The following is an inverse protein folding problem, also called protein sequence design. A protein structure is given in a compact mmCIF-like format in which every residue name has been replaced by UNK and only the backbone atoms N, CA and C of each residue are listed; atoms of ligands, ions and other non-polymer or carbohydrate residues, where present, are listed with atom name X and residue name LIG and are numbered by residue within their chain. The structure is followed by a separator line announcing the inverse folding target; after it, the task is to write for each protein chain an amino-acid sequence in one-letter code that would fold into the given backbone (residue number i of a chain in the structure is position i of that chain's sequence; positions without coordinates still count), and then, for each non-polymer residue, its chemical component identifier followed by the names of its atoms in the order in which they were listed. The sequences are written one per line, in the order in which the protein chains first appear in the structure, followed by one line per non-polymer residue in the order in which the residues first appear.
data_IF_414990396912
#
_entry.id   IF_414990396912
#
_cell.length_a   1.000
_cell.length_b   1.000
_cell.length_c   1.000
_cell.angle_alpha   90.00
_cell.angle_beta   90.00
_cell.angle_gamma   90.00
#
_symmetry.space_group_name_H-M   'P 1'
#
loop_
_entity.id
_entity.type
_entity.pdbx_description
1 polymer ?
#
# COMPACT_ATOMS: atom_id res chain seq x y z
N UNK A 1 28.02 -12.55 10.71
CA UNK A 1 28.31 -14.01 11.68
C UNK A 1 27.03 -13.79 13.12
N UNK A 2 25.97 -13.15 12.80
CA UNK A 2 24.98 -13.61 13.72
C UNK A 2 24.55 -14.79 13.94
N UNK A 3 25.22 -15.74 13.98
CA UNK A 3 24.49 -17.55 14.11
C UNK A 3 23.73 -17.43 15.73
N UNK A 4 22.30 -16.82 15.69
CA UNK A 4 21.53 -18.35 16.18
C UNK A 4 21.59 -18.05 17.44
N UNK A 5 21.41 -17.20 18.19
CA UNK A 5 21.42 -17.24 19.71
C UNK A 5 20.08 -17.84 20.22
N UNK A 6 19.18 -17.19 19.52
CA UNK A 6 17.55 -17.56 19.50
C UNK A 6 17.16 -19.04 19.41
N UNK A 7 17.58 -19.46 18.35
CA UNK A 7 17.37 -21.08 17.76
C UNK A 7 18.02 -21.94 19.01
N UNK A 8 19.47 -21.77 19.85
CA UNK A 8 19.55 -22.58 20.61
C UNK A 8 18.98 -22.46 22.10
N UNK A 9 18.49 -21.14 22.15
CA UNK A 9 17.83 -21.08 23.43
C UNK A 9 16.27 -21.47 23.41
N UNK A 10 15.79 -21.85 22.09
CA UNK A 10 14.27 -22.75 22.12
C UNK A 10 14.47 -23.98 21.43
N UNK A 11 15.66 -24.55 20.68
CA UNK A 11 15.99 -25.86 20.16
C UNK A 11 15.93 -26.75 21.50
N UNK A 12 16.23 -26.81 22.51
CA UNK A 12 16.81 -27.35 23.79
C UNK A 12 15.22 -28.40 24.38
N UNK A 13 14.36 -27.29 24.18
CA UNK A 13 12.96 -27.90 24.31
C UNK A 13 12.26 -29.28 23.32
N UNK A 14 12.65 -30.50 23.87
CA UNK A 14 12.39 -31.70 23.15
C UNK A 14 10.57 -31.86 22.98
N UNK A 15 9.73 -30.99 22.89
CA UNK A 15 8.28 -30.78 23.13
C UNK A 15 7.95 -29.62 22.01
N UNK A 16 8.93 -28.99 21.65
CA UNK A 16 8.73 -27.89 20.45
C UNK A 16 8.70 -27.75 19.12
N UNK A 17 8.13 -26.86 18.56
CA UNK A 17 8.51 -27.27 17.12
C UNK A 17 8.14 -26.25 16.69
N UNK A 18 9.38 -26.13 15.90
CA UNK A 18 9.38 -24.50 14.82
C UNK A 18 8.85 -24.37 14.11
N UNK A 19 8.31 -23.70 13.39
CA UNK A 19 7.47 -23.79 11.97
C UNK A 19 7.90 -21.96 11.19
N UNK A 20 8.84 -22.17 10.00
CA UNK A 20 9.13 -21.00 9.42
C UNK A 20 7.59 -21.00 8.25
N UNK A 21 7.31 -19.91 7.65
CA UNK A 21 6.40 -19.93 6.97
C UNK A 21 6.84 -18.67 5.94
N UNK A 22 6.27 -18.83 4.60
CA UNK A 22 6.36 -17.50 4.09
C UNK A 22 4.97 -18.03 2.79
N UNK A 23 4.63 -16.71 2.17
CA UNK A 23 3.85 -16.45 1.23
C UNK A 23 4.62 -15.83 -0.47
N UNK A 24 4.14 -15.84 -1.50
CA UNK A 24 5.07 -15.68 -2.66
C UNK A 24 3.73 -15.13 -3.61
N UNK A 25 3.68 -13.85 -3.75
CA UNK A 25 2.56 -13.68 -5.06
C UNK A 25 3.67 -12.92 -6.01
N UNK A 26 3.55 -13.76 -7.21
CA UNK A 26 4.79 -13.09 -8.43
C UNK A 26 4.45 -12.13 -8.98
N UNK A 27 5.22 -11.54 -9.13
CA UNK A 27 5.12 -9.70 -9.79
C UNK A 27 4.72 -10.07 -11.20
N UNK A 28 4.48 -11.06 -11.90
CA UNK A 28 3.83 -11.52 -13.50
C UNK A 28 2.50 -11.92 -13.13
N UNK A 29 1.52 -11.43 -13.79
CA UNK A 29 0.07 -12.02 -13.10
C UNK A 29 0.10 -12.94 -14.04
N UNK A 30 1.07 -13.94 -15.07
CA UNK A 30 0.91 -14.85 -15.54
C UNK A 30 0.96 -16.54 -14.42
N UNK A 31 1.66 -15.92 -13.56
CA UNK A 31 1.25 -17.21 -12.10
C UNK A 31 0.92 -17.26 -10.80
N UNK A 32 0.53 -17.98 -10.29
CA UNK A 32 -0.22 -18.20 -9.18
C UNK A 32 0.98 -18.01 -8.51
N UNK A 33 0.13 -17.43 -7.04
CA UNK A 33 0.49 -17.35 -5.50
C UNK A 33 1.01 -18.43 -5.11
N UNK A 34 1.67 -18.61 -4.27
CA UNK A 34 2.33 -19.79 -3.52
C UNK A 34 2.08 -19.45 -1.86
N UNK A 35 2.61 -20.37 -1.09
CA UNK A 35 2.29 -20.19 0.42
C UNK A 35 3.05 -22.02 0.86
N UNK A 36 4.00 -21.42 1.84
CA UNK A 36 4.84 -22.79 2.08
C UNK A 36 4.66 -22.94 3.64
N UNK A 37 5.03 -23.88 4.34
CA UNK A 37 5.57 -23.76 5.45
C UNK A 37 6.23 -24.70 5.51
N UNK A 38 7.56 -25.36 6.48
CA UNK A 38 8.33 -25.98 7.17
C UNK A 38 8.88 -25.98 8.46
N UNK A 39 8.46 -27.56 9.00
CA UNK A 39 8.63 -27.58 10.56
C UNK A 39 9.99 -28.55 10.92
N UNK A 40 10.27 -28.22 11.38
CA UNK A 40 11.32 -28.26 12.86
C UNK A 40 11.23 -28.67 13.78
N UNK A 41 11.78 -30.11 14.42
CA UNK A 41 12.17 -30.34 15.75
C UNK A 41 13.46 -30.32 16.07
N UNK A 42 13.70 -29.57 17.18
CA UNK A 42 15.26 -28.84 17.31
C UNK A 42 15.96 -28.54 15.42
N UNK A 43 17.13 -29.15 15.47
CA UNK A 43 17.95 -29.05 14.30
C UNK A 43 17.07 -29.71 13.12
N UNK A 44 16.30 -30.42 13.33
CA UNK A 44 15.94 -31.82 12.22
C UNK A 44 14.69 -31.21 11.36
N UNK A 45 14.90 -31.06 10.79
CA UNK A 45 13.56 -30.82 9.52
C UNK A 45 12.49 -32.05 9.91
N UNK A 46 11.56 -31.89 9.98
CA UNK A 46 10.30 -32.64 10.33
C UNK A 46 9.63 -33.06 8.47
N UNK A 47 8.86 -31.87 8.26
CA UNK A 47 8.30 -31.59 7.15
C UNK A 47 8.42 -30.47 6.44
N UNK A 48 7.78 -30.56 4.77
CA UNK A 48 7.55 -28.98 4.19
C UNK A 48 6.46 -29.18 3.39
N UNK A 49 5.57 -28.69 3.20
CA UNK A 49 4.50 -28.10 2.44
C UNK A 49 4.68 -27.01 1.92
N UNK A 50 3.81 -26.55 0.73
CA UNK A 50 3.91 -25.98 -0.33
C UNK A 50 2.58 -26.20 -1.31
N UNK A 51 1.26 -25.00 -0.95
CA UNK A 51 0.42 -25.10 -1.83
C UNK A 51 0.28 -23.65 -2.71
N UNK A 52 -0.45 -23.72 -3.98
CA UNK A 52 -0.89 -22.65 -4.94
C UNK A 52 -2.14 -22.50 -4.54
N UNK A 53 -1.93 -21.05 -4.11
CA UNK A 53 -3.35 -20.51 -3.96
C UNK A 53 -4.28 -19.32 -4.75
N UNK A 54 -3.67 -19.29 -6.34
CA UNK A 54 -4.45 -19.02 -7.26
C UNK A 54 -4.04 -17.75 -6.96
N UNK A 55 -4.61 -16.43 -7.35
CA UNK A 55 -4.51 -15.15 -7.15
C UNK A 55 -5.24 -14.64 -6.35
N UNK A 56 -4.51 -14.46 -5.14
CA UNK A 56 -4.64 -14.11 -3.91
C UNK A 56 -3.63 -12.57 -3.36
N UNK A 57 -3.96 -11.97 -2.41
CA UNK A 57 -3.27 -11.00 -2.25
C UNK A 57 -2.03 -11.84 -1.20
N UNK A 58 -1.02 -10.75 -1.01
CA UNK A 58 0.04 -10.99 -0.25
C UNK A 58 -0.22 -11.70 1.24
N UNK A 59 -1.03 -10.80 1.84
CA UNK A 59 -1.50 -11.14 3.67
C UNK A 59 -2.34 -12.24 3.43
N UNK A 60 -3.37 -12.83 2.29
CA UNK A 60 -3.85 -14.14 1.61
C UNK A 60 -3.01 -15.48 2.24
N UNK A 61 -1.83 -15.19 1.17
CA UNK A 61 -0.68 -15.79 0.72
C UNK A 61 0.12 -16.51 2.25
N UNK A 62 0.16 -15.58 2.88
CA UNK A 62 1.11 -15.32 3.73
C UNK A 62 0.34 -15.88 5.14
N UNK A 63 -1.07 -15.69 5.43
CA UNK A 63 -2.16 -16.29 6.22
C UNK A 63 -2.09 -17.66 6.13
N UNK A 64 -2.36 -18.24 4.41
CA UNK A 64 -2.30 -19.83 4.27
C UNK A 64 -0.85 -20.21 4.77
N UNK A 65 0.07 -19.85 4.74
CA UNK A 65 1.12 -20.33 5.01
C UNK A 65 0.81 -20.59 6.67
N UNK A 66 0.70 -19.36 7.09
CA UNK A 66 0.98 -20.25 8.77
C UNK A 66 -0.12 -20.84 9.16
N UNK A 67 -1.22 -21.12 8.38
CA UNK A 67 -2.87 -21.88 8.15
C UNK A 67 -1.53 -23.02 8.07
N UNK A 68 -0.93 -23.44 7.25
CA UNK A 68 -0.43 -24.60 7.07
C UNK A 68 0.69 -25.13 7.97
N UNK A 69 1.16 -24.45 8.41
CA UNK A 69 2.58 -24.47 9.44
C UNK A 69 2.30 -25.16 11.13
N UNK A 70 0.69 -24.36 11.26
CA UNK A 70 0.03 -24.84 12.69
C UNK A 70 -0.60 -26.03 12.38
N UNK A 71 -1.19 -26.39 11.17
CA UNK A 71 -2.36 -28.05 11.18
C UNK A 71 -1.24 -28.91 11.20
N UNK A 72 0.42 -28.49 11.00
CA UNK A 72 1.27 -29.33 10.75
C UNK A 72 1.61 -29.86 11.94
N UNK A 73 1.70 -28.63 12.40
CA UNK A 73 2.41 -28.74 14.11
C UNK A 73 1.96 -29.41 14.95
N UNK A 74 0.33 -28.90 14.98
CA UNK A 74 -0.44 -29.74 15.90
C UNK A 74 -0.52 -31.55 15.87
N UNK A 75 -0.67 -32.15 14.41
CA UNK A 75 0.36 -33.39 14.07
C UNK A 75 1.09 -33.85 14.67
N UNK A 76 2.27 -32.74 15.21
CA UNK A 76 3.24 -33.98 16.23
C UNK A 76 3.15 -34.31 17.62
N UNK A 77 3.98 -35.34 17.51
CA UNK A 77 3.79 -36.08 18.71
C UNK A 77 4.31 -35.57 20.04
N UNK A 78 4.03 -35.48 21.06
CA UNK A 78 4.65 -34.81 22.11
C UNK A 78 4.96 -32.99 21.69
N UNK A 79 4.33 -32.27 21.24
CA UNK A 79 4.22 -30.78 21.09
C UNK A 79 3.28 -30.23 22.06
N UNK A 80 4.24 -29.27 22.64
CA UNK A 80 3.61 -28.59 23.60
C UNK A 80 3.65 -26.85 23.52
N UNK A 81 4.77 -26.71 22.12
CA UNK A 81 4.77 -25.37 21.85
C UNK A 81 4.69 -25.03 21.07
N UNK A 82 4.43 -24.50 19.78
CA UNK A 82 4.67 -23.94 18.69
C UNK A 82 4.73 -22.89 18.10
N UNK A 83 6.36 -22.68 17.48
CA UNK A 83 7.16 -21.23 17.16
C UNK A 83 6.77 -20.99 15.98
N UNK A 84 6.20 -19.85 15.15
CA UNK A 84 5.37 -19.55 13.94
C UNK A 84 7.08 -18.72 14.13
N UNK A 85 7.66 -18.84 13.08
CA UNK A 85 7.98 -17.66 12.23
C UNK A 85 8.17 -16.88 10.82
N UNK A 86 7.65 -16.17 10.97
CA UNK A 86 6.59 -14.81 9.89
C UNK A 86 7.42 -13.59 9.63
N UNK A 87 7.47 -13.52 8.88
CA UNK A 87 7.43 -11.88 8.21
C UNK A 87 6.40 -10.72 8.16
N UNK A 88 5.61 -11.42 8.66
CA UNK A 88 3.80 -10.74 8.32
C UNK A 88 3.06 -11.15 9.83
N UNK A 89 3.42 -10.22 9.98
CA UNK A 89 2.83 -10.07 11.94
C UNK A 89 1.23 -9.51 11.53
N UNK A 90 0.83 -8.92 10.83
CA UNK A 90 -0.40 -8.22 10.39
C UNK A 90 -1.09 -10.05 10.09
N UNK A 91 -0.43 -10.79 9.16
CA UNK A 91 -1.20 -12.33 9.21
C UNK A 91 -0.98 -13.18 10.46
N UNK A 92 -0.32 -13.03 11.38
CA UNK A 92 0.12 -13.75 12.76
C UNK A 92 -1.21 -13.25 13.14
N UNK A 93 -1.57 -11.78 13.24
CA UNK A 93 -2.43 -11.84 14.46
C UNK A 93 -3.85 -11.97 13.63
N UNK A 94 -3.87 -12.02 12.43
CA UNK A 94 -5.34 -12.38 11.87
C UNK A 94 -5.31 -13.81 11.66
N UNK A 95 -4.20 -14.63 12.16
CA UNK A 95 -3.95 -16.13 12.01
C UNK A 95 -5.41 -16.66 13.19
N UNK A 96 -5.52 -15.71 14.35
CA UNK A 96 -6.23 -16.59 15.20
C UNK A 96 -7.29 -15.54 15.70
N UNK A 97 -7.85 -14.47 14.32
CA UNK A 97 -9.40 -13.88 14.49
C UNK A 97 -10.05 -14.83 13.60
N UNK A 98 -11.06 -14.99 14.53
CA UNK A 98 -12.01 -15.41 13.73
C UNK A 98 -13.45 -14.79 12.87
N UNK A 99 -12.72 -13.29 13.36
CA UNK A 99 -13.71 -12.28 13.06
C UNK A 99 -14.27 -12.33 11.11
N UNK A 100 -14.33 -11.70 10.29
CA UNK A 100 -15.12 -11.60 8.92
C UNK A 100 -14.17 -11.08 8.22
N UNK A 101 -12.77 -11.58 7.26
CA UNK A 101 -11.91 -10.58 6.85
C UNK A 101 -11.54 -11.52 5.42
N UNK A 102 -10.78 -11.26 4.16
CA UNK A 102 -10.51 -11.93 3.57
C UNK A 102 -9.33 -13.15 4.14
N UNK A 103 -9.48 -14.14 3.45
CA UNK A 103 -8.58 -15.12 4.43
C UNK A 103 -9.55 -15.90 5.30
N UNK A 104 -10.75 -15.69 5.71
CA UNK A 104 -11.21 -16.05 7.24
C UNK A 104 -11.13 -17.78 7.11
N UNK A 105 -11.43 -18.21 6.09
CA UNK A 105 -11.13 -19.66 6.03
C UNK A 105 -10.03 -20.67 6.55
N UNK A 106 -8.86 -19.47 6.05
CA UNK A 106 -7.31 -19.87 6.67
C UNK A 106 -7.38 -19.84 8.48
N UNK A 107 -7.88 -18.46 8.90
CA UNK A 107 -8.16 -18.04 10.69
C UNK A 107 -8.79 -19.62 10.95
N UNK A 108 -10.35 -19.50 10.65
CA UNK A 108 -11.15 -20.61 10.96
C UNK A 108 -10.43 -21.90 11.34
N UNK A 109 -9.63 -22.42 10.11
CA UNK A 109 -8.69 -23.35 10.07
C UNK A 109 -7.43 -23.64 11.33
N UNK A 110 -7.23 -22.57 11.60
CA UNK A 110 -5.88 -22.61 12.31
C UNK A 110 -6.85 -22.41 13.91
N UNK A 111 -7.84 -21.57 14.44
CA UNK A 111 -8.34 -21.22 15.18
C UNK A 111 -8.96 -23.21 15.84
N UNK A 112 -9.59 -23.77 14.63
CA UNK A 112 -9.92 -25.36 14.70
C UNK A 112 -9.09 -25.67 15.53
N UNK A 113 -8.00 -25.93 14.99
CA UNK A 113 -6.65 -26.58 14.95
C UNK A 113 -6.03 -27.00 16.59
N UNK A 114 -6.16 -25.22 16.46
CA UNK A 114 -5.55 -24.63 17.99
C UNK A 114 -6.09 -24.79 19.23
N UNK A 115 -7.64 -25.17 18.67
CA UNK A 115 -8.89 -25.51 19.85
C UNK A 115 -8.57 -26.95 20.05
N UNK A 116 -8.69 -28.07 19.32
CA UNK A 116 -8.52 -29.40 19.98
C UNK A 116 -7.09 -29.84 20.29
N UNK A 117 -5.89 -28.83 20.06
CA UNK A 117 -4.65 -28.73 20.80
C UNK A 117 -4.69 -28.45 21.86
N UNK A 118 -5.03 -27.26 22.64
CA UNK A 118 -5.35 -26.62 23.50
C UNK A 118 -6.03 -27.50 25.03
N UNK A 119 -7.14 -28.23 24.42
CA UNK A 119 -8.00 -28.82 24.98
C UNK A 119 -7.65 -29.66 24.98
N UNK A 120 -6.54 -29.98 24.97
CA UNK A 120 -5.58 -31.63 25.00
C UNK A 120 -4.57 -31.27 26.16
N UNK A 121 -3.76 -30.38 26.56
CA UNK A 121 -3.38 -30.01 27.74
C UNK A 121 -2.95 -28.65 27.46
N UNK A 122 -3.10 -28.74 28.67
CA UNK A 122 -2.91 -27.44 29.73
C UNK A 122 -1.57 -26.20 29.03
N UNK A 123 -0.64 -27.09 28.94
CA UNK A 123 0.77 -26.42 28.66
C UNK A 123 0.98 -26.03 27.40
N UNK A 124 0.22 -26.75 26.37
CA UNK A 124 -0.27 -26.24 25.48
C UNK A 124 0.17 -24.30 24.88
N UNK A 125 0.71 -24.19 24.34
CA UNK A 125 1.03 -22.92 23.88
C UNK A 125 1.96 -22.26 22.67
N UNK A 126 0.77 -21.38 21.35
CA UNK A 126 1.50 -20.77 20.70
C UNK A 126 2.31 -19.12 20.64
N UNK A 127 3.70 -19.59 19.34
CA UNK A 127 4.06 -18.27 20.35
C UNK A 127 4.38 -17.75 18.38
N UNK A 128 4.08 -16.61 17.64
CA UNK A 128 4.09 -16.22 16.53
C UNK A 128 5.97 -14.85 17.01
N UNK A 129 6.63 -15.03 15.86
CA UNK A 129 7.48 -14.63 15.89
C UNK A 129 8.08 -14.15 14.84
N UNK A 130 8.26 -12.48 15.01
CA UNK A 130 8.55 -11.86 13.74
C UNK A 130 10.08 -11.89 13.56
N UNK A 131 9.98 -12.01 12.07
CA UNK A 131 11.73 -12.40 10.98
C UNK A 131 10.97 -11.33 10.26
N UNK A 132 12.22 -10.11 10.30
CA UNK A 132 12.77 -9.01 8.65
C UNK A 132 13.01 -9.99 7.83
N UNK A 133 12.27 -9.91 6.48
CA UNK A 133 12.66 -10.94 5.30
C UNK A 133 14.12 -10.12 4.84
N UNK A 134 14.26 -9.25 5.32
CA UNK A 134 15.51 -8.62 4.52
C UNK A 134 17.00 -9.77 5.54
N UNK A 135 16.34 -9.78 6.70
CA UNK A 135 17.86 -10.73 7.20
C UNK A 135 18.03 -12.18 6.51
N UNK A 136 16.98 -12.31 5.86
CA UNK A 136 17.05 -14.16 4.87
C UNK A 136 17.38 -14.93 6.44
N UNK A 137 16.71 -15.08 7.39
CA UNK A 137 17.29 -15.69 8.06
C UNK A 137 16.92 -17.46 8.56
N UNK A 138 18.43 -18.21 8.17
CA UNK A 138 18.24 -19.64 8.28
C UNK A 138 17.07 -19.91 7.57
N UNK A 139 15.96 -21.44 9.09
CA UNK A 139 14.71 -21.51 8.45
C UNK A 139 13.68 -20.92 7.97
N UNK A 140 13.80 -19.51 7.99
CA UNK A 140 12.51 -18.24 6.95
C UNK A 140 13.10 -18.80 5.73
N UNK A 141 14.48 -17.77 5.79
CA UNK A 141 15.34 -18.21 4.30
C UNK A 141 15.09 -19.07 3.64
N UNK A 142 14.77 -20.40 4.13
CA UNK A 142 14.56 -21.71 3.74
C UNK A 142 13.12 -21.57 2.71
N UNK A 143 12.17 -21.15 4.03
CA UNK A 143 10.78 -21.16 3.27
C UNK A 143 10.90 -20.37 2.45
N UNK A 144 11.34 -19.09 2.32
CA UNK A 144 11.20 -18.23 1.01
C UNK A 144 11.61 -18.85 -0.09
N UNK A 145 13.01 -19.22 0.23
CA UNK A 145 13.32 -20.26 -1.50
C UNK A 145 12.16 -21.10 -1.66
N UNK A 146 11.65 -22.24 -0.79
CA UNK A 146 10.90 -23.18 -1.07
C UNK A 146 9.72 -22.49 -1.72
N UNK A 147 9.48 -21.85 -1.51
CA UNK A 147 7.85 -20.98 -1.91
C UNK A 147 8.44 -20.44 -3.25
N UNK A 148 9.22 -19.53 -3.50
CA UNK A 148 9.59 -18.68 -4.68
C UNK A 148 10.28 -19.64 -6.21
N UNK A 149 10.37 -20.63 -5.62
CA UNK A 149 10.92 -21.61 -6.59
C UNK A 149 9.40 -22.23 -7.16
N UNK A 150 8.54 -22.13 -6.57
CA UNK A 150 7.19 -22.77 -6.84
C UNK A 150 6.78 -22.14 -8.16
N UNK A 151 6.82 -22.30 -9.61
CA UNK A 151 6.29 -21.35 -10.66
C UNK A 151 5.41 -22.23 -11.23
N UNK A 152 4.23 -21.82 -10.87
CA UNK A 152 2.28 -22.24 -11.06
C UNK A 152 1.88 -21.28 -12.32
N UNK A 153 1.40 -21.58 -13.40
CA UNK A 153 0.72 -20.23 -14.71
C UNK A 153 -0.74 -20.55 -13.63
N UNK A 154 -1.26 -19.52 -13.79
CA UNK A 154 -2.46 -19.19 -14.19
C UNK A 154 -3.59 -19.91 -14.89
N UNK A 155 -4.00 -21.02 -14.90
CA UNK A 155 -5.08 -21.62 -15.94
C UNK A 155 -5.51 -20.79 -16.84
N UNK A 156 -6.49 -21.09 -18.07
CA UNK A 156 -7.31 -20.20 -18.86
C UNK A 156 -8.46 -19.54 -17.88
N UNK A 157 -9.10 -20.21 -16.75
CA UNK A 157 -10.16 -19.79 -15.91
C UNK A 157 -9.37 -18.73 -14.67
N UNK A 158 -9.72 -17.30 -14.83
CA UNK A 158 -9.16 -16.45 -13.34
C UNK A 158 -9.46 -17.08 -12.19
N UNK A 159 -8.87 -17.99 -11.44
CA UNK A 159 -9.44 -18.72 -10.63
C UNK A 159 -8.59 -17.34 -9.44
N UNK A 160 -9.03 -16.20 -9.54
CA UNK A 160 -9.35 -15.15 -8.30
C UNK A 160 -9.70 -15.83 -6.82
N UNK A 161 -9.06 -16.15 -6.23
CA UNK A 161 -9.46 -16.99 -4.85
C UNK A 161 -9.79 -16.71 -3.45
N UNK A 162 -9.76 -15.07 -3.49
CA UNK A 162 -9.80 -14.36 -2.30
C UNK A 162 -10.80 -12.79 -2.92
N UNK A 163 -11.71 -12.57 -1.93
CA UNK A 163 -12.49 -11.24 -1.87
C UNK A 163 -11.45 -9.91 -1.87
N UNK A 164 -10.15 -10.22 -1.41
CA UNK A 164 -9.27 -8.74 -1.73
C UNK A 164 -8.69 -9.30 -2.71
N UNK A 165 -8.33 -10.07 -3.67
CA UNK A 165 -7.95 -9.87 -4.83
C UNK A 165 -8.63 -9.30 -5.84
N UNK A 166 -10.51 -9.93 -5.63
CA UNK A 166 -11.05 -9.35 -6.50
C UNK A 166 -11.46 -7.98 -6.49
N UNK A 167 -11.50 -7.22 -5.07
CA UNK A 167 -11.43 -5.91 -5.32
C UNK A 167 -10.18 -5.18 -5.47
N UNK A 168 -9.04 -5.56 -5.36
CA UNK A 168 -7.79 -4.95 -5.91
C UNK A 168 -7.61 -5.14 -7.11
N UNK A 169 -8.31 -6.00 -8.19
CA UNK A 169 -8.49 -6.22 -9.70
C UNK A 169 -9.20 -4.93 -10.28
N UNK A 170 -10.48 -5.08 -9.55
CA UNK A 170 -11.22 -4.30 -10.01
C UNK A 170 -11.15 -2.62 -9.78
N UNK A 171 -10.12 -2.59 -8.28
CA UNK A 171 -9.90 -0.63 -8.36
C UNK A 171 -8.86 -0.61 -8.80
N UNK A 172 -7.78 -1.28 -9.74
CA UNK A 172 -6.86 -1.31 -10.34
C UNK A 172 -7.43 -1.04 -11.83
N UNK A 173 -8.58 -1.73 -12.03
CA UNK A 173 -9.45 -1.46 -13.82
C UNK A 173 -10.13 -0.34 -13.49
N UNK A 174 -10.86 0.66 -12.31
CA UNK A 174 -10.82 1.33 -12.49
C UNK A 174 -9.94 2.72 -12.24
N UNK A 175 -9.36 2.31 -11.64
CA UNK A 175 -7.69 3.24 -11.76
C UNK A 175 -7.25 3.34 -13.04
N UNK A 176 -7.08 2.61 -13.65
CA UNK A 176 -6.32 2.02 -14.97
C UNK A 176 -7.09 3.52 -15.98
N UNK A 177 -8.55 2.73 -15.83
CA UNK A 177 -10.00 3.82 -16.59
C UNK A 177 -9.57 5.39 -16.54
N UNK A 178 -9.69 5.76 -14.91
CA UNK A 178 -9.65 6.77 -14.70
C UNK A 178 -8.11 7.62 -15.23
N UNK A 179 -7.14 7.00 -15.29
CA UNK A 179 -6.22 7.46 -15.58
C UNK A 179 -5.40 8.26 -16.81
N UNK A 180 -6.63 6.85 -18.11
CA UNK A 180 -6.48 6.89 -19.18
C UNK A 180 -7.46 7.86 -19.89
N UNK A 181 -8.62 8.45 -19.28
CA UNK A 181 -9.28 9.47 -19.32
C UNK A 181 -8.72 10.57 -19.31
N UNK A 182 -7.98 10.48 -17.69
CA UNK A 182 -7.26 12.19 -17.57
C UNK A 182 -6.39 12.55 -18.43
N UNK A 183 -6.02 11.54 -19.15
CA UNK A 183 -5.08 12.29 -20.03
C UNK A 183 -5.65 12.87 -21.26
N UNK A 184 -7.23 12.87 -21.45
CA UNK A 184 -7.71 13.39 -22.28
C UNK A 184 -7.97 15.03 -21.75
N UNK A 185 -7.39 16.26 -23.00
CA UNK A 185 -7.57 17.69 -22.27
C UNK A 185 -9.10 17.35 -22.39
N UNK A 186 -10.34 17.23 -22.80
CA UNK A 186 -11.79 17.68 -22.57
C UNK A 186 -11.75 17.30 -21.75
N UNK A 187 -11.47 15.99 -20.72
CA UNK A 187 -11.93 15.60 -19.53
C UNK A 187 -11.32 16.40 -18.50
N UNK A 188 -10.21 16.75 -18.32
CA UNK A 188 -9.20 17.53 -17.64
C UNK A 188 -9.25 18.63 -17.73
N UNK A 189 -9.79 19.56 -18.64
CA UNK A 189 -9.50 20.88 -18.76
C UNK A 189 -8.78 21.58 -19.82
N UNK A 190 -8.80 22.22 -20.32
CA UNK A 190 -7.70 23.02 -21.17
C UNK A 190 -6.71 24.01 -20.26
N UNK A 191 -6.87 24.50 -18.98
CA UNK A 191 -6.82 25.12 -17.91
C UNK A 191 -5.89 24.37 -17.06
N UNK A 192 -6.28 22.82 -17.30
CA UNK A 192 -4.84 22.15 -15.71
C UNK A 192 -3.84 22.03 -16.09
N UNK A 193 -3.75 22.55 -14.88
CA UNK A 193 -1.59 22.72 -14.21
C UNK A 193 -1.39 21.25 -14.43
N UNK A 194 -0.30 21.07 -15.50
CA UNK A 194 0.07 19.67 -15.69
C UNK A 194 1.45 19.44 -14.35
N UNK A 195 1.83 18.62 -13.65
CA UNK A 195 2.30 18.47 -12.79
C UNK A 195 3.02 17.14 -13.28
N UNK A 196 4.08 16.91 -12.68
CA UNK A 196 5.13 15.75 -12.95
C UNK A 196 5.27 15.18 -11.99
N UNK A 197 5.62 13.12 -11.92
CA UNK A 197 5.98 13.12 -10.81
C UNK A 197 8.07 12.86 -11.29
N UNK A 198 8.33 12.59 -10.33
CA UNK A 198 9.59 12.68 -9.96
C UNK A 198 10.63 11.87 -11.29
N UNK A 199 10.11 10.96 -11.53
CA UNK A 199 10.60 10.33 -12.57
C UNK A 199 10.07 10.95 -14.18
N UNK A 200 9.79 12.46 -14.28
CA UNK A 200 9.24 13.12 -15.37
C UNK A 200 7.66 12.58 -15.98
N UNK A 201 6.96 11.86 -15.40
CA UNK A 201 6.00 11.33 -16.22
C UNK A 201 4.64 12.73 -15.35
N UNK A 202 3.40 12.43 -16.59
CA UNK A 202 2.53 13.26 -15.77
C UNK A 202 2.18 12.91 -14.32
N UNK A 203 2.15 13.17 -13.60
CA UNK A 203 1.45 13.27 -12.32
C UNK A 203 -0.32 12.94 -12.90
N UNK A 204 -0.74 11.56 -12.20
CA UNK A 204 -1.69 11.01 -12.37
C UNK A 204 -2.60 10.81 -11.19
N UNK A 205 -3.92 11.12 -11.25
CA UNK A 205 -4.90 10.72 -10.15
C UNK A 205 -4.69 9.36 -9.45
N UNK A 206 -4.89 9.21 -8.16
CA UNK A 206 -5.24 8.07 -7.30
C UNK A 206 -6.13 8.16 -6.53
N UNK A 207 -6.89 7.02 -5.78
CA UNK A 207 -7.82 7.04 -4.68
C UNK A 207 -6.74 7.10 -3.32
N UNK A 208 -5.72 6.18 -3.52
CA UNK A 208 -4.48 5.81 -2.25
C UNK A 208 -4.27 7.10 -1.89
N UNK A 209 -4.73 6.86 -0.13
CA UNK A 209 -4.24 7.89 0.67
C UNK A 209 -5.19 9.44 0.41
N UNK A 210 -6.33 9.52 -0.55
CA UNK A 210 -6.67 10.49 -1.21
C UNK A 210 -5.99 10.93 -2.46
N UNK A 211 -5.60 10.49 -3.03
CA UNK A 211 -4.31 10.79 -4.26
C UNK A 211 -3.01 11.73 -3.82
N UNK A 212 -2.54 12.44 -5.03
CA UNK A 212 -1.04 12.95 -4.91
C UNK A 212 -1.43 14.57 -4.36
N UNK A 213 -3.01 14.81 -5.04
CA UNK A 213 -2.92 16.54 -4.12
C UNK A 213 -3.88 15.97 -2.85
N UNK A 214 -4.40 15.19 -2.43
CA UNK A 214 -4.79 15.65 -1.14
C UNK A 214 -4.00 14.73 -0.13
N UNK A 215 -3.22 14.62 -0.21
CA UNK A 215 -2.30 13.79 0.24
C UNK A 215 -0.92 14.62 0.77
N UNK A 216 -1.05 15.50 -0.51
CA UNK A 216 0.13 16.74 -0.11
C UNK A 216 -0.64 17.73 0.89
N UNK A 217 -1.92 18.29 0.53
CA UNK A 217 -2.16 19.54 0.60
C UNK A 217 -3.43 19.77 1.59
N UNK A 218 -3.80 18.29 2.03
CA UNK A 218 -5.09 17.99 2.49
C UNK A 218 -5.05 18.57 4.18
N UNK A 219 -3.94 19.08 4.72
CA UNK A 219 -3.93 19.34 6.06
C UNK A 219 -4.48 20.73 6.60
N UNK A 220 -4.61 21.57 5.34
CA UNK A 220 -5.35 22.86 5.27
C UNK A 220 -6.29 23.20 4.27
N UNK A 221 -7.36 23.30 4.72
CA UNK A 221 -8.79 23.49 3.72
C UNK A 221 -8.60 24.69 2.71
N UNK A 222 -7.96 26.01 3.67
CA UNK A 222 -7.69 27.27 3.00
C UNK A 222 -6.69 26.89 1.82
N UNK A 223 -5.37 26.49 2.37
CA UNK A 223 -4.52 26.26 1.23
C UNK A 223 -5.22 24.92 0.11
N UNK A 224 -5.52 24.15 0.44
CA UNK A 224 -6.28 23.51 -0.36
C UNK A 224 -6.98 23.90 -1.48
N UNK A 225 -8.40 24.93 -1.00
CA UNK A 225 -8.85 25.56 -2.16
C UNK A 225 -8.52 26.19 -3.22
N UNK A 226 -6.79 27.06 -2.59
CA UNK A 226 -5.99 28.06 -3.41
C UNK A 226 -5.77 26.70 -4.26
N UNK A 227 -4.51 25.67 -3.81
CA UNK A 227 -3.89 24.68 -4.85
C UNK A 227 -5.21 24.15 -5.35
N UNK A 228 -6.23 24.55 -5.27
CA UNK A 228 -7.72 23.92 -6.28
C UNK A 228 -7.67 24.79 -7.41
N UNK A 229 -8.03 25.96 -7.31
CA UNK A 229 -8.26 26.99 -7.91
C UNK A 229 -6.83 27.23 -8.87
N UNK A 230 -5.63 26.86 -8.46
CA UNK A 230 -4.76 27.39 -9.48
C UNK A 230 -4.50 26.23 -9.97
N UNK A 231 -4.35 24.87 -9.77
CA UNK A 231 -4.70 23.56 -10.61
C UNK A 231 -5.62 23.51 -11.66
N UNK A 232 -6.80 23.56 -10.82
CA UNK A 232 -7.83 23.71 -12.36
C UNK A 232 -7.83 24.61 -13.48
N UNK A 233 -7.20 25.96 -12.58
CA UNK A 233 -8.19 27.40 -13.61
C UNK A 233 -8.71 27.97 -13.32
N UNK A 234 -9.32 27.48 -12.22
CA UNK A 234 -10.76 28.15 -11.68
C UNK A 234 -10.08 29.44 -10.30
N UNK A 235 -9.07 30.09 -10.76
CA UNK A 235 -8.25 30.89 -9.33
C UNK A 235 -9.24 32.13 -9.90
N UNK A 236 -9.89 33.27 -8.80
CA UNK A 236 -10.41 34.69 -8.87
C UNK A 236 -9.53 35.77 -9.37
N UNK A 237 -8.69 35.61 -10.61
CA UNK A 237 -7.69 36.45 -11.35
C UNK A 237 -8.23 37.20 -12.78
N UNK A 238 -7.51 37.54 -13.19
CA UNK A 238 -8.17 38.33 -14.27
C UNK A 238 -8.02 37.91 -15.42
N UNK A 239 -7.45 36.58 -15.65
CA UNK A 239 -7.31 35.76 -16.70
C UNK A 239 -9.16 34.82 -16.81
N UNK A 240 -9.37 34.62 -15.49
CA UNK A 240 -10.32 34.04 -15.45
C UNK A 240 -11.57 34.43 -15.46
N UNK A 241 -11.42 36.07 -14.98
CA UNK A 241 -12.55 37.38 -15.30
C UNK A 241 -12.63 37.45 -16.61
N UNK A 242 -11.76 37.67 -17.45
CA UNK A 242 -12.03 37.71 -18.88
C UNK A 242 -12.44 36.73 -19.54
N UNK A 243 -12.33 35.46 -18.75
CA UNK A 243 -12.86 34.16 -19.99
C UNK A 243 -13.98 34.09 -19.65
N UNK A 244 -14.56 34.71 -18.34
CA UNK A 244 -15.82 34.73 -17.63
C UNK A 244 -16.73 35.61 -18.46
N UNK A 245 -16.09 36.47 -18.82
CA UNK A 245 -16.75 37.90 -18.74
C UNK A 245 -17.42 38.66 -17.17
N UNK A 246 -16.69 38.62 -16.34
CA UNK A 246 -17.07 38.94 -15.26
C UNK A 246 -16.67 40.24 -15.28
N UNK A 247 -17.34 41.26 -14.52
CA UNK A 247 -16.76 42.71 -14.55
C UNK A 247 -15.90 43.02 -13.30
N UNK A 248 -14.69 42.40 -13.30
CA UNK A 248 -13.85 42.33 -12.06
C UNK A 248 -12.36 43.15 -12.95
N UNK A 249 -11.38 43.57 -12.19
CA UNK A 249 -10.08 44.00 -12.88
C UNK A 249 -9.25 42.64 -13.62
N UNK A 250 -8.76 43.00 -14.44
CA UNK A 250 -7.93 41.95 -15.82
C UNK A 250 -6.93 42.01 -14.74
N UNK A 251 -6.21 43.23 -14.92
CA UNK A 251 -4.68 43.77 -14.97
C UNK A 251 -3.53 42.95 -13.59
N UNK A 252 -2.87 42.82 -13.39
CA UNK A 252 -2.77 42.42 -12.52
C UNK A 252 -1.93 43.57 -11.39
N UNK A 253 -2.16 43.79 -10.12
CA UNK A 253 -1.37 44.72 -9.32
C UNK A 253 0.21 45.27 -9.52
N UNK A 254 0.96 44.24 -9.86
CA UNK A 254 2.46 44.71 -10.56
C UNK A 254 2.57 45.55 -11.45
N UNK A 255 1.21 45.58 -12.79
CA UNK A 255 1.39 46.30 -13.87
C UNK A 255 0.87 45.78 -15.03
N UNK A 256 1.13 44.77 -14.75
CA UNK A 256 0.52 43.38 -15.67
C UNK A 256 -0.71 43.66 -16.54
N UNK A 257 -0.79 43.60 -17.99
CA UNK A 257 -2.15 43.96 -18.56
C UNK A 257 -3.03 43.03 -18.25
N UNK A 258 -2.67 41.73 -18.15
CA UNK A 258 -3.90 40.60 -17.55
C UNK A 258 -3.28 39.45 -16.31
N UNK A 259 -4.01 39.36 -15.69
CA UNK A 259 -2.99 38.59 -14.11
C UNK A 259 -3.58 37.22 -14.83
N UNK A 260 -2.66 36.44 -15.36
CA UNK A 260 -2.80 35.06 -15.79
C UNK A 260 -1.78 34.15 -14.39
N UNK A 261 -2.65 32.76 -14.35
CA UNK A 261 -1.50 31.93 -13.44
C UNK A 261 -0.11 31.95 -13.34
N UNK A 262 0.36 31.40 -15.53
CA UNK A 262 1.19 31.86 -15.64
C UNK A 262 2.15 32.70 -15.39
N UNK A 263 1.33 34.44 -15.35
CA UNK A 263 1.97 35.62 -14.85
C UNK A 263 2.70 35.13 -13.54
N UNK A 264 1.68 34.67 -12.47
CA UNK A 264 1.34 34.53 -11.06
C UNK A 264 2.44 33.66 -10.88
N UNK A 265 2.65 32.18 -11.25
CA UNK A 265 3.80 31.40 -10.56
C UNK A 265 4.90 31.80 -11.79
N UNK A 266 5.63 32.39 -12.13
CA UNK A 266 6.36 32.68 -13.06
C UNK A 266 6.94 34.15 -13.37
N UNK A 267 6.16 34.97 -13.34
CA UNK A 267 6.80 36.62 -13.75
C UNK A 267 6.20 37.43 -12.90
N UNK A 268 5.26 37.36 -12.14
CA UNK A 268 4.74 38.18 -11.32
C UNK A 268 6.16 39.06 -10.20
N UNK A 269 6.06 40.35 -10.31
CA UNK A 269 7.10 40.91 -9.38
C UNK A 269 6.67 41.16 -7.89
N UNK A 270 5.18 40.67 -7.92
CA UNK A 270 4.39 40.76 -6.33
C UNK A 270 4.15 39.41 -5.69
N UNK A 271 5.07 38.91 -6.80
CA UNK A 271 4.88 36.97 -5.86
C UNK A 271 6.58 36.61 -6.04
N UNK A 272 6.75 35.71 -5.07
CA UNK A 272 7.85 35.21 -4.54
C UNK A 272 8.11 34.00 -5.53
N UNK A 273 8.82 33.94 -6.91
CA UNK A 273 8.77 32.31 -7.05
C UNK A 273 10.41 32.37 -7.39
N UNK A 274 10.80 30.98 -7.72
CA UNK A 274 12.10 30.67 -7.76
C UNK A 274 11.76 30.31 -9.38
N UNK A 275 11.47 29.28 -9.99
CA UNK A 275 11.16 28.73 -11.09
C UNK A 275 9.52 28.39 -11.20
N UNK A 276 9.13 28.20 -13.04
CA UNK A 276 8.32 27.87 -12.72
C UNK A 276 7.64 26.43 -12.01
N UNK A 277 6.36 26.11 -11.99
CA UNK A 277 6.37 24.71 -10.83
C UNK A 277 6.36 23.31 -11.94
N UNK A 278 7.14 22.59 -11.61
CA UNK A 278 6.85 21.38 -12.15
C UNK A 278 6.16 20.29 -11.29
N UNK A 279 6.78 20.17 -10.01
CA UNK A 279 6.03 19.30 -9.32
C UNK A 279 5.06 20.10 -7.94
N UNK A 280 4.75 19.00 -7.34
CA UNK A 280 3.89 19.26 -6.42
C UNK A 280 4.16 19.93 -5.02
N UNK A 281 5.66 19.61 -4.65
CA UNK A 281 6.29 20.23 -3.68
C UNK A 281 6.86 21.78 -4.30
N UNK A 282 6.62 22.10 -5.49
CA UNK A 282 7.15 23.41 -6.23
C UNK A 282 5.91 24.45 -5.99
N UNK A 283 4.64 24.41 -6.31
CA UNK A 283 3.79 24.50 -5.68
C UNK A 283 3.13 24.64 -4.05
N UNK A 284 3.26 23.56 -3.72
CA UNK A 284 3.59 23.97 -1.79
C UNK A 284 4.80 25.19 -1.98
N UNK A 285 6.07 25.16 -2.00
CA UNK A 285 6.54 26.16 -1.61
C UNK A 285 6.00 27.15 -1.97
N UNK A 286 5.38 27.46 -3.54
CA UNK A 286 5.26 28.50 -3.79
C UNK A 286 3.70 29.30 -3.21
N UNK A 287 2.88 28.51 -2.64
CA UNK A 287 1.54 28.41 -1.56
C UNK A 287 2.03 29.21 -0.50
N UNK A 288 3.33 28.57 0.20
CA UNK A 288 3.99 29.06 1.57
C UNK A 288 4.31 30.48 1.58
N UNK A 289 5.23 30.57 0.34
CA UNK A 289 5.69 32.51 0.09
C UNK A 289 4.57 32.87 -0.51
N UNK A 290 3.46 32.77 -0.69
CA UNK A 290 2.75 33.65 -1.90
C UNK A 290 1.09 33.52 -0.86
N UNK A 291 0.86 33.88 0.72
CA UNK A 291 -0.20 32.93 1.53
C UNK A 291 -1.16 33.53 1.35
N UNK A 292 -1.51 34.67 -0.17
CA UNK A 292 -2.97 35.33 -0.63
C UNK A 292 -3.15 35.20 -2.39
N UNK A 293 -2.12 33.90 -3.04
CA UNK A 293 -1.93 34.12 -3.84
C UNK A 293 -3.50 32.61 -4.63
N UNK A 294 -3.99 33.24 -5.38
CA UNK A 294 -5.17 32.26 -5.84
C UNK A 294 -6.44 32.52 -5.02
N UNK A 295 -6.11 32.77 -3.65
CA UNK A 295 -7.49 33.30 -2.86
C UNK A 295 -8.45 34.23 -3.43
N UNK A 296 -9.40 34.93 -2.59
CA UNK A 296 -10.35 35.77 -3.62
C UNK A 296 -10.01 37.23 -2.75
N UNK A 297 -9.86 37.99 -3.25
CA UNK A 297 -9.75 39.31 -3.05
C UNK A 297 -9.92 39.73 -1.86
N UNK A 298 -11.44 39.25 -1.63
CA UNK A 298 -12.53 40.17 -0.46
C UNK A 298 -12.30 39.04 0.83
N UNK A 299 -11.91 37.65 0.58
CA UNK A 299 -11.23 37.07 1.88
C UNK A 299 -10.30 36.32 1.38
N UNK A 300 -8.91 36.54 1.55
CA UNK A 300 -7.73 35.69 1.17
C UNK A 300 -7.77 34.39 1.57
N UNK A 301 -8.24 34.10 3.23
CA UNK A 301 -8.27 33.02 3.36
C UNK A 301 -9.87 32.22 3.57
N UNK A 302 -10.61 32.64 2.74
CA UNK A 302 -12.18 32.74 2.62
C UNK A 302 -12.55 30.98 1.84
N UNK A 303 -13.10 30.05 2.21
CA UNK A 303 -13.61 29.23 1.95
C UNK A 303 -15.00 29.71 1.37
N UNK A 304 -15.13 30.33 -0.19
CA UNK A 304 -16.01 30.49 -0.98
C UNK A 304 -16.89 29.19 -1.26
#
# INVERSE_FOLDING_TARGET
MHRSIYLDQYQSAVVSILAATDGSVPQSNQYQAASAAIIYKGRRKLKRTRYVSGRVTAPDAELNAISCAVRLAVKQANCQHIMVFTDSMGSAHRAVDPGVHSGQAFSLSVCRALQEWFEADDLCRVTFVYVPSALRWDIHGEAHKYVTELKVRVGRRKTDNSIDALRSRAAHSVLDSWNSTFQDPTYRGSEFLELQQPDGRLLQPSYLNGGPWLSTFGHSITEFARVCRCITGHAPIGAYYHRFKINEPHSCTCGAALQSRQHILFRCRNCYSMHYPRFLRDIAAFMKYNPTAFGFTRDPLGVG
#
